data_IF_366229709420
#
_entry.id   IF_366229709420
#
_cell.length_a   1.000
_cell.length_b   1.000
_cell.length_c   1.000
_cell.angle_alpha   90.00
_cell.angle_beta   90.00
_cell.angle_gamma   90.00
#
_symmetry.space_group_name_H-M   'P 1'
#
loop_
_entity.id
_entity.type
_entity.pdbx_description
1 polymer ?
#
# COMPACT_ATOMS: atom_id res chain seq x y z
N UNK A 1 12.07 -24.28 16.83
CA UNK A 1 11.87 -23.20 15.96
C UNK A 1 12.50 -21.69 16.53
N UNK A 2 13.29 -21.34 16.07
CA UNK A 2 13.33 -19.83 16.41
C UNK A 2 12.15 -18.91 16.31
N UNK A 3 11.93 -18.21 16.96
CA UNK A 3 10.64 -17.29 17.91
C UNK A 3 11.02 -15.83 18.03
N UNK A 4 12.29 -15.43 18.17
CA UNK A 4 13.11 -14.24 18.64
C UNK A 4 14.49 -13.85 18.48
N UNK A 5 15.01 -12.28 17.89
CA UNK A 5 15.46 -11.73 17.74
C UNK A 5 17.59 -12.49 18.46
N UNK A 6 16.87 -12.70 19.85
CA UNK A 6 17.72 -13.12 20.76
C UNK A 6 18.43 -14.48 20.51
N UNK A 7 17.09 -15.55 20.19
CA UNK A 7 17.68 -16.66 19.59
C UNK A 7 18.31 -16.72 17.92
N UNK A 8 18.17 -15.90 17.51
CA UNK A 8 18.51 -15.59 16.04
C UNK A 8 19.88 -15.65 16.19
N UNK A 9 20.47 -14.24 17.20
CA UNK A 9 21.61 -13.62 17.29
C UNK A 9 22.61 -14.76 17.70
N UNK A 10 22.18 -15.75 18.87
CA UNK A 10 22.94 -17.16 19.36
C UNK A 10 23.16 -17.83 17.68
N UNK A 11 22.90 -17.80 16.83
CA UNK A 11 22.79 -18.69 15.61
C UNK A 11 23.61 -17.93 14.72
N UNK A 12 23.82 -16.92 14.82
CA UNK A 12 24.03 -15.85 13.80
C UNK A 12 25.34 -16.59 12.97
N UNK A 13 26.40 -17.38 13.06
CA UNK A 13 27.19 -17.99 12.29
C UNK A 13 26.56 -19.19 11.52
N UNK A 14 25.31 -19.53 11.56
CA UNK A 14 25.34 -20.01 10.55
C UNK A 14 23.23 -19.59 10.37
N UNK A 15 23.65 -18.93 9.19
CA UNK A 15 22.04 -17.82 8.99
C UNK A 15 22.39 -17.84 7.44
N UNK A 16 21.67 -18.38 6.80
CA UNK A 16 21.61 -17.80 5.08
C UNK A 16 20.19 -17.23 4.88
N UNK A 17 20.55 -16.21 4.13
CA UNK A 17 19.27 -15.19 3.87
C UNK A 17 18.79 -15.34 2.28
N UNK A 18 17.81 -15.59 2.36
CA UNK A 18 17.17 -15.86 1.27
C UNK A 18 16.02 -14.90 0.34
N UNK A 19 16.34 -14.68 -0.71
CA UNK A 19 15.05 -14.32 -1.45
C UNK A 19 15.10 -14.64 -3.11
N UNK A 20 14.13 -14.42 -3.53
CA UNK A 20 13.66 -15.02 -4.86
C UNK A 20 13.25 -13.86 -6.08
N UNK A 21 13.33 -13.84 -7.00
CA UNK A 21 12.51 -13.40 -8.41
C UNK A 21 12.01 -14.40 -9.19
N UNK A 22 11.06 -13.96 -9.47
CA UNK A 22 9.93 -14.85 -10.73
C UNK A 22 9.39 -14.10 -11.36
N UNK A 23 9.03 -14.42 -12.78
CA UNK A 23 8.56 -14.58 -13.96
C UNK A 23 6.98 -13.29 -14.00
N UNK A 24 6.58 -13.35 -12.60
CA UNK A 24 4.82 -13.32 -12.37
C UNK A 24 4.64 -13.79 -10.66
N UNK A 25 4.20 -12.47 -10.60
CA UNK A 25 3.34 -12.53 -8.69
C UNK A 25 1.80 -13.75 -9.21
N UNK A 26 0.83 -13.31 -9.66
CA UNK A 26 -0.47 -13.99 -9.96
C UNK A 26 -0.89 -14.70 -11.24
N UNK A 27 0.15 -15.42 -11.73
CA UNK A 27 -0.13 -15.83 -13.33
C UNK A 27 0.60 -17.32 -13.69
N UNK A 28 0.60 -17.99 -13.40
CA UNK A 28 0.54 -19.50 -13.56
C UNK A 28 1.23 -19.42 -14.96
N UNK A 29 2.06 -20.48 -15.22
CA UNK A 29 3.02 -20.74 -14.78
C UNK A 29 4.09 -19.49 -13.87
N UNK A 30 4.58 -19.47 -12.78
CA UNK A 30 5.19 -19.08 -12.49
C UNK A 30 6.51 -19.28 -12.08
N UNK A 31 7.46 -18.99 -12.62
CA UNK A 31 9.13 -19.29 -12.94
C UNK A 31 10.05 -18.38 -12.40
N UNK A 32 11.07 -19.12 -11.81
CA UNK A 32 12.16 -18.52 -10.76
C UNK A 32 12.93 -18.28 -11.28
N UNK A 33 13.12 -16.70 -11.73
CA UNK A 33 14.00 -16.38 -12.58
C UNK A 33 15.51 -15.96 -11.64
N UNK A 34 15.64 -15.73 -10.73
CA UNK A 34 16.88 -15.62 -9.96
C UNK A 34 16.56 -16.08 -8.72
N UNK A 35 17.16 -16.83 -7.60
CA UNK A 35 17.56 -16.69 -6.45
C UNK A 35 18.74 -16.58 -6.00
N UNK A 36 18.94 -15.31 -4.70
CA UNK A 36 20.12 -15.24 -4.30
C UNK A 36 20.11 -15.33 -2.81
N UNK A 37 21.26 -16.21 -2.40
CA UNK A 37 21.79 -16.39 -0.98
C UNK A 37 22.62 -15.78 -0.56
N UNK A 38 22.54 -15.30 1.03
CA UNK A 38 23.40 -14.64 1.61
C UNK A 38 23.67 -15.41 2.70
N UNK A 39 25.76 -15.83 3.17
CA UNK A 39 25.76 -16.14 4.30
C UNK A 39 26.12 -15.02 5.00
N UNK A 40 25.41 -14.89 6.20
CA UNK A 40 25.55 -13.65 7.22
C UNK A 40 26.90 -13.69 7.41
N UNK A 41 27.55 -14.58 7.72
CA UNK A 41 28.63 -14.90 8.85
C UNK A 41 29.79 -14.67 7.62
N UNK A 42 29.74 -14.74 6.87
CA UNK A 42 30.91 -15.05 5.36
C UNK A 42 31.09 -13.00 4.96
N UNK A 43 29.36 -13.01 5.29
CA UNK A 43 28.85 -11.53 4.04
C UNK A 43 29.24 -11.97 2.41
N UNK A 44 29.14 -13.10 2.07
CA UNK A 44 29.28 -13.49 0.76
C UNK A 44 27.48 -13.59 0.30
N UNK A 45 27.93 -13.54 -0.53
CA UNK A 45 26.17 -13.70 -1.44
C UNK A 45 26.53 -14.78 -3.09
N UNK A 46 25.70 -15.48 -3.02
CA UNK A 46 25.50 -16.41 -3.78
C UNK A 46 24.66 -16.66 -4.73
N UNK A 47 24.23 -16.06 -6.07
CA UNK A 47 23.14 -15.99 -6.86
C UNK A 47 23.01 -16.96 -7.53
N UNK A 48 21.72 -17.80 -7.96
CA UNK A 48 21.36 -18.66 -9.28
C UNK A 48 20.18 -18.06 -10.11
N UNK A 49 20.80 -17.30 -10.83
CA UNK A 49 19.92 -16.38 -12.13
C UNK A 49 20.34 -16.92 -13.41
N UNK A 50 19.09 -16.39 -14.38
CA UNK A 50 19.35 -16.62 -15.60
C UNK A 50 20.34 -15.75 -16.63
N UNK A 51 21.23 -15.23 -15.74
CA UNK A 51 22.42 -14.74 -16.19
C UNK A 51 23.76 -15.42 -16.35
N UNK A 52 23.57 -16.71 -15.27
CA UNK A 52 24.54 -17.55 -15.62
C UNK A 52 23.56 -19.09 -15.98
N UNK A 53 22.70 -19.13 -15.87
CA UNK A 53 21.72 -20.77 -16.06
C UNK A 53 21.00 -20.91 -17.36
N UNK A 54 20.94 -21.56 -17.95
CA UNK A 54 20.06 -21.44 -19.43
C UNK A 54 18.62 -21.10 -19.17
N UNK A 55 18.09 -21.54 -17.92
CA UNK A 55 16.63 -21.85 -17.55
C UNK A 55 16.73 -22.56 -16.02
N UNK A 56 15.40 -21.92 -15.75
CA UNK A 56 15.05 -22.40 -14.54
C UNK A 56 15.20 -23.84 -13.98
N UNK A 57 14.95 -24.68 -15.02
CA UNK A 57 16.15 -26.25 -14.22
C UNK A 57 17.73 -26.35 -13.72
N UNK A 58 18.51 -25.60 -14.62
CA UNK A 58 19.74 -25.54 -14.45
C UNK A 58 19.74 -24.83 -13.63
N UNK A 59 19.00 -23.95 -13.44
CA UNK A 59 19.18 -22.78 -11.85
C UNK A 59 19.01 -23.67 -10.42
N UNK A 60 18.07 -24.25 -10.45
CA UNK A 60 17.41 -25.14 -9.58
C UNK A 60 18.25 -25.97 -9.20
N UNK A 61 18.46 -26.54 -10.29
CA UNK A 61 19.27 -28.02 -10.21
C UNK A 61 20.93 -26.99 -9.53
N UNK A 62 21.61 -26.00 -9.59
CA UNK A 62 22.63 -25.60 -8.94
C UNK A 62 22.27 -25.26 -7.64
N UNK A 63 21.25 -24.47 -7.20
CA UNK A 63 20.75 -24.19 -6.03
C UNK A 63 20.88 -25.13 -5.00
N UNK A 64 19.60 -26.52 -5.54
CA UNK A 64 19.98 -27.43 -4.89
C UNK A 64 21.11 -28.09 -4.29
N UNK A 65 22.00 -28.24 -5.38
CA UNK A 65 23.60 -28.80 -5.37
C UNK A 65 23.80 -27.53 -4.19
N UNK A 66 23.98 -26.27 -4.09
CA UNK A 66 24.27 -25.42 -3.00
C UNK A 66 23.80 -25.92 -1.52
N UNK A 67 22.57 -25.60 -1.62
CA UNK A 67 21.65 -26.00 -0.16
C UNK A 67 21.93 -27.43 0.50
N UNK A 68 22.28 -28.47 -0.42
CA UNK A 68 22.71 -29.54 0.02
C UNK A 68 23.86 -29.77 0.57
N UNK A 69 24.80 -28.70 0.97
CA UNK A 69 26.24 -28.46 1.68
C UNK A 69 25.84 -27.86 2.72
N UNK A 70 24.76 -26.64 2.95
CA UNK A 70 24.07 -25.77 3.52
C UNK A 70 22.93 -26.34 4.74
N UNK A 71 22.87 -27.75 4.54
CA UNK A 71 21.58 -28.55 5.65
C UNK A 71 21.74 -27.65 7.00
N UNK A 72 22.44 -27.66 7.59
CA UNK A 72 22.58 -27.36 9.12
C UNK A 72 22.92 -25.74 9.19
N UNK A 73 22.33 -24.91 8.54
CA UNK A 73 22.04 -23.47 8.25
C UNK A 73 19.97 -23.42 8.50
N UNK A 74 20.34 -22.03 8.78
CA UNK A 74 19.39 -21.50 9.49
C UNK A 74 18.88 -20.51 8.10
N UNK A 75 17.58 -21.28 7.58
CA UNK A 75 16.99 -19.89 6.20
C UNK A 75 16.24 -18.94 6.95
N UNK A 76 16.54 -17.43 6.52
CA UNK A 76 16.23 -16.30 7.37
C UNK A 76 15.25 -15.77 5.67
N UNK A 77 14.32 -15.71 6.04
CA UNK A 77 13.23 -14.86 4.88
C UNK A 77 12.76 -13.83 5.02
N UNK A 78 11.97 -12.87 3.84
CA UNK A 78 10.89 -11.89 4.28
C UNK A 78 10.04 -11.93 3.85
N UNK A 79 9.23 -11.87 4.87
CA UNK A 79 7.07 -12.05 4.00
C UNK A 79 7.13 -13.34 3.20
N UNK A 80 7.63 -14.77 3.55
CA UNK A 80 7.64 -15.51 2.00
C UNK A 80 7.20 -17.21 2.74
N UNK A 81 6.18 -17.04 3.56
CA UNK A 81 5.19 -18.31 4.26
C UNK A 81 3.99 -18.91 3.38
N UNK A 82 3.56 -18.32 2.36
CA UNK A 82 2.58 -18.96 1.35
C UNK A 82 3.08 -19.88 0.64
N UNK A 83 2.18 -20.66 0.14
CA UNK A 83 2.87 -21.42 -0.96
C UNK A 83 2.97 -20.87 -2.59
N UNK A 84 2.64 -19.78 -2.41
CA UNK A 84 2.43 -18.59 -3.90
C UNK A 84 3.55 -18.05 -3.99
N UNK A 85 4.52 -17.53 -2.86
CA UNK A 85 5.85 -16.33 -2.85
C UNK A 85 6.73 -16.99 -1.77
N UNK A 86 6.36 -18.29 -1.05
CA UNK A 86 7.57 -18.71 0.04
C UNK A 86 8.55 -19.80 -0.69
N UNK A 87 8.90 -20.04 0.75
CA UNK A 87 9.85 -21.57 0.02
C UNK A 87 9.39 -22.90 -0.31
N UNK A 88 7.83 -22.59 -0.04
CA UNK A 88 7.34 -23.83 -0.40
C UNK A 88 7.13 -23.25 -1.99
N UNK A 89 6.97 -22.58 -2.67
CA UNK A 89 6.98 -22.23 -4.34
C UNK A 89 8.18 -23.22 -4.93
N UNK A 90 9.60 -22.64 -4.37
CA UNK A 90 10.35 -23.40 -4.41
C UNK A 90 10.62 -24.78 -4.45
N UNK A 91 10.17 -25.21 -3.70
CA UNK A 91 9.85 -26.71 -3.68
C UNK A 91 9.01 -27.24 -4.63
N UNK A 92 7.87 -26.82 -4.73
CA UNK A 92 6.41 -27.06 -6.27
C UNK A 92 7.42 -26.53 -6.91
N UNK A 93 8.24 -25.76 -7.48
CA UNK A 93 9.08 -25.62 -8.74
C UNK A 93 10.20 -27.06 -8.75
N UNK A 94 11.05 -27.36 -7.79
CA UNK A 94 11.61 -28.55 -7.50
C UNK A 94 10.59 -29.32 -8.46
N UNK A 95 9.52 -29.49 -7.11
CA UNK A 95 8.56 -31.06 -7.82
C UNK A 95 8.56 -31.17 -9.41
N UNK A 96 7.88 -30.19 -10.06
CA UNK A 96 7.31 -29.72 -11.46
C UNK A 96 8.57 -30.15 -11.99
N UNK A 97 10.07 -29.97 -12.20
CA UNK A 97 11.08 -30.40 -12.45
C UNK A 97 11.79 -31.71 -12.83
N UNK A 98 11.21 -32.42 -11.38
CA UNK A 98 11.66 -33.68 -11.09
C UNK A 98 12.99 -33.69 -10.10
N UNK A 99 12.83 -32.54 -9.54
CA UNK A 99 14.17 -32.41 -8.71
C UNK A 99 14.24 -32.51 -7.23
N UNK A 100 13.13 -33.77 -6.87
CA UNK A 100 12.85 -33.56 -5.17
C UNK A 100 13.70 -34.78 -4.28
N UNK A 101 13.96 -35.48 -5.26
CA UNK A 101 15.35 -36.37 -4.81
C UNK A 101 16.50 -36.06 -4.23
N UNK A 102 16.74 -34.97 -4.62
CA UNK A 102 17.46 -33.87 -4.11
C UNK A 102 17.50 -33.27 -3.23
N UNK A 103 16.50 -32.86 -2.64
CA UNK A 103 16.51 -31.77 -1.07
C UNK A 103 15.09 -31.97 -0.23
N UNK A 104 15.48 -31.66 0.37
CA UNK A 104 13.76 -31.99 1.37
C UNK A 104 14.41 -30.48 2.91
N UNK A 105 13.19 -29.91 2.26
CA UNK A 105 13.34 -28.18 3.10
C UNK A 105 12.64 -28.75 4.76
N UNK A 106 13.54 -28.67 5.27
CA UNK A 106 13.41 -28.34 6.81
C UNK A 106 12.55 -27.19 7.10
N UNK A 107 11.53 -27.27 7.40
CA UNK A 107 10.42 -26.29 7.93
C UNK A 107 10.83 -25.53 9.26
N UNK A 108 11.84 -26.37 9.97
CA UNK A 108 11.81 -25.95 11.27
C UNK A 108 13.09 -24.99 11.16
N UNK A 109 13.64 -24.85 10.55
CA UNK A 109 15.13 -24.20 10.22
C UNK A 109 14.89 -23.13 9.33
N UNK A 110 13.62 -22.81 9.00
CA UNK A 110 13.26 -21.45 8.54
C UNK A 110 12.55 -20.05 9.32
N UNK A 111 12.87 -19.31 9.37
CA UNK A 111 12.39 -18.34 9.74
C UNK A 111 12.01 -16.66 9.23
N UNK A 112 10.75 -16.32 9.10
CA UNK A 112 10.55 -15.46 8.35
C UNK A 112 11.13 -13.94 9.06
N UNK A 113 12.05 -13.00 8.72
CA UNK A 113 12.22 -12.18 9.44
C UNK A 113 11.68 -11.06 9.80
N UNK A 114 10.22 -10.78 8.98
CA UNK A 114 9.54 -10.02 9.38
C UNK A 114 8.72 -9.86 10.39
N UNK A 115 8.32 -11.66 11.16
CA UNK A 115 7.59 -12.09 12.31
C UNK A 115 8.52 -11.62 13.60
N UNK A 116 10.08 -11.89 13.23
CA UNK A 116 10.73 -12.14 14.10
C UNK A 116 10.50 -10.05 14.73
N UNK A 117 11.04 -9.44 14.02
CA UNK A 117 11.18 -8.03 14.14
C UNK A 117 9.28 -7.50 14.49
N UNK A 118 8.37 -8.01 14.17
CA UNK A 118 7.05 -7.80 14.57
C UNK A 118 6.41 -8.55 15.74
N UNK A 119 7.47 -9.80 16.21
CA UNK A 119 7.49 -9.79 17.43
C UNK A 119 8.50 -8.88 18.60
N UNK A 120 9.28 -8.79 18.14
CA UNK A 120 9.98 -7.66 19.19
C UNK A 120 9.60 -6.31 18.92
N UNK A 121 9.07 -5.37 17.92
CA UNK A 121 9.04 -3.75 18.06
C UNK A 121 7.28 -4.05 17.73
N UNK A 122 6.31 -4.84 17.74
CA UNK A 122 5.28 -4.48 17.11
C UNK A 122 4.72 -4.29 15.56
N UNK A 123 3.43 -4.69 14.93
CA UNK A 123 3.41 -4.79 13.61
C UNK A 123 3.14 -3.28 13.30
N UNK A 124 3.21 -2.16 13.55
CA UNK A 124 3.66 -1.27 13.14
C UNK A 124 5.44 -0.87 13.40
N UNK A 125 6.12 -1.66 13.04
CA UNK A 125 7.55 -0.98 13.52
C UNK A 125 7.99 -0.35 11.92
N UNK A 126 7.61 -0.67 11.43
CA UNK A 126 7.93 0.05 9.58
C UNK A 126 6.86 -0.12 8.83
N UNK A 127 6.74 1.36 7.96
CA UNK A 127 5.65 1.56 7.33
C UNK A 127 5.98 0.54 5.93
N UNK A 128 5.02 0.23 5.01
CA UNK A 128 4.42 -0.94 4.02
C UNK A 128 5.21 -0.21 2.92
N UNK A 129 5.80 -0.90 1.23
CA UNK A 129 6.65 -1.68 1.94
C UNK A 129 7.73 -1.43 3.08
N UNK A 130 8.03 -2.94 4.24
CA UNK A 130 8.78 -2.97 4.82
C UNK A 130 10.49 -2.63 5.05
N UNK A 131 10.89 -3.89 3.87
CA UNK A 131 11.52 -3.66 3.51
C UNK A 131 12.81 -2.58 3.21
N UNK A 132 11.96 -1.89 2.21
CA UNK A 132 12.36 -0.80 1.68
C UNK A 132 12.51 0.56 2.87
N UNK A 133 11.24 0.63 3.76
CA UNK A 133 11.37 1.95 4.37
C UNK A 133 12.65 1.84 5.61
N UNK A 134 12.60 0.12 5.76
CA UNK A 134 14.03 -0.02 6.85
C UNK A 134 14.97 0.02 6.77
N UNK A 135 15.20 -0.21 4.94
CA UNK A 135 16.89 0.14 4.51
C UNK A 135 17.14 1.72 4.49
N UNK A 136 16.22 2.62 4.15
CA UNK A 136 16.09 4.15 4.07
C UNK A 136 16.05 4.49 5.50
N UNK A 137 15.48 4.20 6.43
CA UNK A 137 14.98 4.53 8.08
C UNK A 137 17.23 4.41 8.58
N UNK A 138 17.36 3.15 8.04
CA UNK A 138 18.57 2.90 8.61
C UNK A 138 19.81 3.04 8.22
N UNK A 139 19.94 4.32 6.94
CA UNK A 139 20.75 4.75 5.93
C UNK A 139 21.31 3.18 5.32
N UNK A 140 20.52 2.14 4.86
CA UNK A 140 21.28 0.85 4.34
C UNK A 140 20.68 1.75 3.13
N UNK A 141 21.96 1.64 2.03
CA UNK A 141 21.95 1.83 0.35
C UNK A 141 21.08 0.93 -0.07
N UNK A 142 20.01 1.55 -1.46
CA UNK A 142 19.11 0.95 -1.72
C UNK A 142 19.65 1.04 -3.41
N UNK A 143 21.19 0.80 -3.54
CA UNK A 143 21.73 0.79 -5.35
C UNK A 143 21.23 -0.54 -5.65
N UNK A 144 20.52 -0.22 -6.71
CA UNK A 144 20.22 -1.79 -7.75
C UNK A 144 19.23 -2.34 -7.12
N UNK A 145 18.71 -1.81 -6.36
CA UNK A 145 17.07 -2.45 -5.68
C UNK A 145 16.01 -2.16 -6.75
N UNK A 146 15.22 -3.24 -6.71
CA UNK A 146 14.19 -3.47 -7.83
C UNK A 146 13.15 -3.85 -6.83
N UNK A 147 11.62 -2.91 -7.70
CA UNK A 147 10.53 -4.05 -7.02
C UNK A 147 10.24 -4.98 -7.50
N UNK A 148 9.19 -6.27 -7.31
CA UNK A 148 8.97 -7.33 -7.74
C UNK A 148 8.14 -7.14 -9.10
N UNK A 149 7.76 -5.92 -8.94
CA UNK A 149 6.49 -5.76 -10.13
C UNK A 149 7.70 -5.04 -11.71
N UNK A 150 8.58 -4.59 -11.45
CA UNK A 150 9.44 -4.21 -11.97
C UNK A 150 10.32 -5.18 -12.71
N UNK A 151 10.63 -6.36 -11.62
CA UNK A 151 11.99 -7.16 -11.58
C UNK A 151 11.40 -8.33 -13.21
N UNK A 152 9.48 -8.50 -13.15
CA UNK A 152 8.77 -8.72 -14.22
C UNK A 152 9.16 -8.16 -15.78
N UNK A 153 9.08 -6.93 -15.59
CA UNK A 153 9.69 -6.11 -16.61
C UNK A 153 10.97 -6.18 -17.06
N UNK A 154 11.74 -6.24 -16.21
CA UNK A 154 13.24 -6.82 -16.15
C UNK A 154 13.41 -7.63 -16.88
N UNK A 155 12.71 -8.85 -16.56
CA UNK A 155 13.03 -10.45 -17.47
C UNK A 155 12.19 -10.14 -18.76
N UNK A 156 10.94 -9.49 -19.03
CA UNK A 156 10.46 -9.61 -20.49
C UNK A 156 11.65 -9.28 -21.41
N UNK A 157 12.28 -8.03 -21.10
CA UNK A 157 13.90 -7.24 -21.58
C UNK A 157 14.59 -7.80 -21.83
N UNK A 158 14.86 -8.95 -21.21
CA UNK A 158 16.41 -10.06 -21.12
C UNK A 158 17.22 -9.37 -19.88
N UNK A 159 17.00 -8.07 -19.04
CA UNK A 159 17.63 -7.62 -18.43
C UNK A 159 17.92 -8.54 -16.82
N UNK A 160 18.34 -10.06 -17.63
CA UNK A 160 18.73 -11.00 -15.81
C UNK A 160 19.69 -10.14 -14.99
N UNK A 161 20.70 -9.55 -15.30
CA UNK A 161 21.97 -9.13 -14.20
C UNK A 161 21.24 -8.22 -13.24
N UNK A 162 20.44 -7.21 -14.04
CA UNK A 162 19.59 -6.33 -13.09
C UNK A 162 18.62 -6.91 -12.15
N UNK A 163 18.64 -8.20 -12.17
CA UNK A 163 17.29 -9.06 -11.64
C UNK A 163 18.27 -9.77 -10.59
N UNK A 164 19.54 -10.12 -10.89
CA UNK A 164 20.06 -10.70 -10.27
C UNK A 164 20.81 -9.78 -9.06
N UNK A 165 21.45 -8.17 -9.33
CA UNK A 165 21.67 -7.43 -8.58
C UNK A 165 20.56 -7.00 -7.75
N UNK A 166 19.30 -6.84 -8.33
CA UNK A 166 17.75 -6.45 -7.29
C UNK A 166 18.05 -7.55 -5.82
N UNK A 167 18.15 -8.64 -6.19
CA UNK A 167 17.74 -10.21 -5.13
C UNK A 167 19.15 -9.68 -4.43
N UNK A 168 20.13 -9.69 -5.07
CA UNK A 168 21.33 -9.69 -4.28
C UNK A 168 21.55 -8.41 -3.45
N UNK A 169 20.64 -7.20 -3.46
CA UNK A 169 20.68 -5.71 -2.89
C UNK A 169 19.74 -6.23 -1.78
N UNK A 170 18.79 -7.06 -1.60
CA UNK A 170 17.43 -7.69 -1.02
C UNK A 170 18.19 -8.26 0.08
N UNK A 171 18.91 -9.25 -0.46
CA UNK A 171 19.18 -9.68 0.87
C UNK A 171 20.69 -9.48 1.49
N UNK A 172 21.49 -8.43 0.72
CA UNK A 172 22.14 -7.70 1.84
C UNK A 172 21.41 -6.57 2.17
N UNK A 173 20.75 -6.18 2.45
CA UNK A 173 19.26 -5.04 2.78
C UNK A 173 18.76 -5.97 4.05
N UNK A 174 18.63 -6.96 3.82
CA UNK A 174 17.95 -8.11 4.92
C UNK A 174 19.23 -8.51 6.27
N UNK A 175 20.62 -8.45 5.72
CA UNK A 175 21.70 -8.70 6.33
C UNK A 175 21.83 -7.36 7.55
N UNK A 176 21.71 -6.16 6.97
CA UNK A 176 22.46 -5.00 7.79
C UNK A 176 20.92 -5.05 8.83
N UNK A 177 19.56 -4.86 8.23
CA UNK A 177 18.92 -5.01 9.49
C UNK A 177 18.79 -5.97 10.43
N UNK A 178 19.03 -6.99 10.28
CA UNK A 178 19.22 -8.10 10.94
C UNK A 178 20.37 -8.01 12.07
N UNK A 179 21.54 -7.44 11.15
CA UNK A 179 22.29 -6.91 12.53
C UNK A 179 21.93 -5.84 13.19
N UNK A 180 21.71 -4.95 12.89
CA UNK A 180 21.02 -3.81 14.08
C UNK A 180 20.02 -4.26 14.59
N UNK A 181 18.97 -4.85 14.17
CA UNK A 181 18.31 -5.90 15.13
C UNK A 181 18.55 -6.82 15.65
N UNK A 182 19.80 -7.20 15.94
CA UNK A 182 20.04 -8.33 16.83
C UNK A 182 21.19 -7.21 17.96
N UNK A 183 21.55 -6.13 17.20
CA UNK A 183 22.05 -5.33 18.14
C UNK A 183 21.40 -4.17 19.25
N UNK A 184 19.94 -4.38 18.93
CA UNK A 184 19.44 -3.25 19.31
C UNK A 184 19.33 -1.74 19.08
N UNK A 185 19.89 -1.62 17.51
CA UNK A 185 20.57 -0.40 16.72
C UNK A 185 19.41 -0.37 15.87
N UNK A 186 18.21 -1.07 15.69
CA UNK A 186 17.56 -0.64 14.28
C UNK A 186 16.50 0.52 14.44
N UNK A 187 16.71 1.10 13.80
CA UNK A 187 16.21 2.56 13.51
C UNK A 187 14.96 2.01 13.30
N UNK A 188 13.33 2.01 13.97
CA UNK A 188 12.02 1.73 13.53
C UNK A 188 11.61 2.84 13.81
N UNK A 189 10.13 2.85 12.72
CA UNK A 189 9.36 4.33 12.93
C UNK A 189 8.03 3.17 13.35
N UNK A 190 8.21 3.95 14.73
CA UNK A 190 6.50 3.26 15.10
C UNK A 190 5.38 4.15 15.09
N UNK A 191 4.28 3.72 14.19
CA UNK A 191 2.95 3.89 14.03
C UNK A 191 3.01 4.41 15.65
N UNK A 192 2.34 5.27 15.95
CA UNK A 192 2.39 6.03 17.29
C UNK A 192 1.49 5.30 18.20
N UNK A 193 1.79 4.56 18.43
CA UNK A 193 0.81 3.62 19.33
C UNK A 193 0.31 4.14 21.25
N UNK A 194 1.10 4.76 21.30
CA UNK A 194 1.30 5.81 22.82
C UNK A 194 0.72 7.06 22.51
N UNK A 195 0.58 7.69 21.50
CA UNK A 195 -0.31 8.64 21.01
C UNK A 195 -2.15 8.71 21.65
N UNK A 196 -2.41 7.34 21.58
CA UNK A 196 -3.93 7.20 21.25
C UNK A 196 -3.92 7.61 22.74
N UNK A 197 -3.75 7.33 23.87
CA UNK A 197 -3.32 7.84 25.31
C UNK A 197 -3.32 8.95 25.82
N UNK A 198 -2.40 9.78 24.88
CA UNK A 198 -2.20 11.07 25.03
C UNK A 198 -3.17 11.66 24.89
N UNK A 199 -3.88 11.87 23.67
CA UNK A 199 -5.10 12.39 22.72
C UNK A 199 -6.41 12.27 24.08
N UNK A 200 -6.32 10.78 24.21
CA UNK A 200 -7.63 10.51 25.20
C UNK A 200 -7.85 11.38 26.61
N UNK A 201 -6.06 11.21 26.80
CA UNK A 201 -6.04 12.76 28.30
C UNK A 201 -6.38 14.30 27.84
N UNK A 202 -5.52 14.26 26.46
CA UNK A 202 -6.05 15.69 26.23
C UNK A 202 -7.20 16.14 26.39
N UNK A 203 -8.41 15.41 25.14
CA UNK A 203 -8.95 15.60 25.05
C UNK A 203 -10.34 16.63 26.83
N UNK A 204 -9.54 15.75 27.50
CA UNK A 204 -10.48 15.74 28.84
C UNK A 204 -9.91 17.16 29.11
N UNK A 205 -8.86 17.29 28.93
CA UNK A 205 -8.02 18.86 29.94
C UNK A 205 -7.75 20.01 28.99
N UNK A 206 -8.64 20.36 27.77
CA UNK A 206 -8.67 21.85 27.59
C UNK A 206 -10.21 22.58 28.06
N UNK A 207 -10.15 23.24 29.50
CA UNK A 207 -10.07 24.77 29.40
C UNK A 207 -8.79 24.90 29.93
N UNK A 208 -8.41 26.18 29.63
CA UNK A 208 -7.02 27.00 29.88
C UNK A 208 -5.90 26.29 29.12
N UNK A 209 -6.17 27.69 28.78
CA UNK A 209 -4.54 29.06 28.26
C UNK A 209 -3.21 28.26 28.73
N UNK A 210 -2.91 28.83 26.93
CA UNK A 210 -1.35 29.26 26.60
C UNK A 210 -0.63 28.65 26.57
N UNK A 211 0.52 28.86 24.95
CA UNK A 211 2.03 29.24 24.59
C UNK A 211 1.70 29.65 23.46
N UNK A 212 2.11 30.62 22.84
CA UNK A 212 2.00 30.80 21.06
C UNK A 212 2.60 29.88 20.51
N UNK A 213 3.94 29.13 20.93
CA UNK A 213 5.41 28.95 20.56
C UNK A 213 5.07 27.65 20.19
N UNK A 214 4.39 26.77 20.93
CA UNK A 214 4.27 25.14 20.26
C UNK A 214 3.58 25.06 19.69
N UNK A 215 2.62 25.65 19.15
CA UNK A 215 1.75 25.31 18.30
C UNK A 215 2.07 25.44 17.12
N UNK A 216 2.80 26.58 16.60
CA UNK A 216 3.88 26.33 14.99
C UNK A 216 4.76 25.24 14.87
N UNK A 217 5.40 24.77 16.07
CA UNK A 217 6.37 23.87 15.79
C UNK A 217 5.18 22.24 15.30
N UNK A 218 4.54 22.39 16.43
CA UNK A 218 3.60 21.28 16.30
C UNK A 218 2.68 21.29 14.81
N UNK A 219 2.52 22.50 14.38
CA UNK A 219 1.29 22.21 13.09
C UNK A 219 2.79 22.31 11.91
N UNK A 220 4.11 22.80 12.02
CA UNK A 220 5.38 22.40 10.97
C UNK A 220 5.46 20.98 11.01
N UNK A 221 5.69 20.15 12.37
CA UNK A 221 5.85 18.89 12.07
C UNK A 221 4.33 18.07 12.13
N UNK A 222 3.45 18.34 12.29
CA UNK A 222 2.42 17.55 11.85
C UNK A 222 1.86 17.91 10.35
N UNK A 223 2.42 18.74 9.60
CA UNK A 223 2.47 19.43 8.33
C UNK A 223 3.96 18.75 7.53
N UNK A 224 5.15 18.67 8.28
CA UNK A 224 5.98 17.35 7.84
C UNK A 224 5.70 16.13 7.51
N UNK A 225 4.83 15.45 8.65
CA UNK A 225 4.27 14.29 8.75
C UNK A 225 3.39 13.89 7.92
N UNK A 226 2.15 15.00 7.62
CA UNK A 226 1.26 14.71 6.77
C UNK A 226 1.82 14.54 5.41
N UNK A 227 2.80 16.29 4.89
CA UNK A 227 3.71 15.66 3.64
C UNK A 227 4.17 14.45 3.38
N UNK A 228 4.99 13.42 4.36
CA UNK A 228 5.29 12.65 4.49
C UNK A 228 4.54 11.25 4.04
N UNK A 229 3.60 11.44 4.51
CA UNK A 229 2.39 10.60 4.31
C UNK A 229 1.88 10.35 3.21
N UNK A 230 1.57 11.97 2.52
CA UNK A 230 0.79 11.94 1.74
C UNK A 230 1.64 11.64 0.21
N UNK A 231 2.93 11.30 0.17
CA UNK A 231 3.63 11.80 -1.12
C UNK A 231 4.52 9.85 -0.96
N UNK A 232 3.88 9.20 -0.62
CA UNK A 232 4.00 7.84 -1.05
C UNK A 232 3.61 7.25 -2.03
N UNK A 233 4.61 7.24 -3.50
CA UNK A 233 3.98 6.44 -4.79
C UNK A 233 3.60 4.97 -4.56
N UNK A 234 2.62 4.59 -5.28
CA UNK A 234 1.15 3.60 -4.93
C UNK A 234 0.26 3.07 -5.62
N UNK A 235 -0.47 2.54 -5.04
CA UNK A 235 -1.68 2.15 -5.69
C UNK A 235 -2.88 2.44 -4.97
N UNK A 236 -3.28 3.60 -5.09
CA UNK A 236 -4.27 4.08 -4.46
C UNK A 236 -6.08 4.10 -4.62
N UNK A 237 -7.08 4.59 -4.23
CA UNK A 237 -8.33 4.47 -4.08
C UNK A 237 -8.16 6.07 -4.23
N UNK A 238 -8.73 6.69 -5.58
CA UNK A 238 -9.04 8.21 -5.74
C UNK A 238 -10.36 8.17 -5.73
N UNK A 239 -10.39 8.92 -4.80
CA UNK A 239 -12.05 9.40 -4.39
C UNK A 239 -12.47 10.96 -4.59
N UNK A 240 -13.13 11.28 -5.99
CA UNK A 240 -13.51 12.27 -6.48
C UNK A 240 -15.02 12.27 -5.08
N UNK A 241 -15.43 13.63 -4.90
CA UNK A 241 -16.63 14.02 -4.30
C UNK A 241 -17.06 15.35 -5.07
N UNK A 242 -18.00 15.20 -5.39
CA UNK A 242 -18.39 16.83 -6.49
C UNK A 242 -19.59 16.81 -5.91
N UNK A 243 -19.91 18.64 -5.91
CA UNK A 243 -20.90 18.97 -5.99
C UNK A 243 -21.98 18.95 -6.69
N UNK A 244 -23.33 18.45 -6.87
CA UNK A 244 -24.29 18.61 -7.57
C UNK A 244 -24.94 19.64 -8.13
N UNK A 245 -25.30 20.07 -9.49
CA UNK A 245 -25.84 20.85 -9.68
C UNK A 245 -25.54 22.32 -9.02
N UNK A 246 -24.56 22.94 -9.39
CA UNK A 246 -23.25 23.76 -8.90
C UNK A 246 -23.87 24.60 -10.00
N UNK A 247 -23.96 24.93 -11.50
CA UNK A 247 -23.99 25.40 -12.41
C UNK A 247 -25.29 26.56 -12.05
N UNK A 248 -26.84 25.35 -11.51
CA UNK A 248 -27.91 26.04 -11.13
C UNK A 248 -28.01 27.04 -10.09
N UNK A 249 -26.88 26.47 -8.92
CA UNK A 249 -26.92 26.92 -7.59
C UNK A 249 -26.12 28.36 -7.98
N UNK A 250 -25.38 28.58 -8.78
CA UNK A 250 -24.65 30.02 -9.32
C UNK A 250 -25.32 31.06 -9.81
N UNK A 251 -26.76 29.97 -10.80
CA UNK A 251 -27.24 31.46 -11.58
C UNK A 251 -28.58 31.51 -10.37
N UNK A 252 -28.52 31.65 -8.95
CA UNK A 252 -29.65 31.33 -8.27
C UNK A 252 -29.62 32.17 -6.73
N UNK A 253 -28.49 32.32 -6.72
CA UNK A 253 -27.21 32.59 -5.58
C UNK A 253 -26.38 33.71 -5.68
N UNK A 254 -26.59 34.26 -4.76
CA UNK A 254 -25.23 35.47 -5.20
C UNK A 254 -23.72 35.00 -4.92
N UNK A 255 -23.03 35.59 -5.50
CA UNK A 255 -21.65 35.56 -5.61
C UNK A 255 -20.85 34.67 -4.24
N UNK A 256 -21.38 35.27 -3.51
CA UNK A 256 -20.90 35.45 -1.64
C UNK A 256 -21.65 34.03 -1.31
N UNK A 257 -22.75 33.56 -1.22
CA UNK A 257 -23.92 32.52 -0.77
C UNK A 257 -23.47 31.54 -1.49
N UNK A 258 -23.02 31.44 -3.05
CA UNK A 258 -22.23 30.51 -3.79
C UNK A 258 -21.07 30.07 -3.42
N UNK A 259 -20.24 31.33 -3.14
CA UNK A 259 -18.62 30.49 -2.75
C UNK A 259 -19.12 29.70 -1.16
N UNK A 260 -20.00 30.20 -0.52
CA UNK A 260 -19.71 29.83 1.11
C UNK A 260 -20.48 28.33 0.51
N UNK A 261 -21.64 28.33 -0.01
CA UNK A 261 -21.94 26.65 -0.52
C UNK A 261 -20.81 25.71 -0.70
N UNK A 262 -20.15 26.12 -1.67
CA UNK A 262 -18.74 25.52 -2.26
C UNK A 262 -18.19 25.34 -1.03
N UNK A 263 -17.97 26.07 -0.29
CA UNK A 263 -16.81 26.19 1.02
C UNK A 263 -17.13 25.13 1.94
N UNK A 264 -18.50 25.74 2.33
CA UNK A 264 -18.95 24.58 3.12
C UNK A 264 -19.29 22.72 3.00
N UNK A 265 -19.40 22.70 1.76
CA UNK A 265 -19.34 21.26 1.01
C UNK A 265 -18.22 20.66 1.46
N UNK A 266 -16.35 21.85 0.60
CA UNK A 266 -15.67 21.21 1.15
C UNK A 266 -15.04 20.67 2.45
N UNK A 267 -14.83 21.61 3.06
CA UNK A 267 -14.91 21.71 4.51
C UNK A 267 -16.18 20.47 5.20
N UNK A 268 -17.17 20.40 4.89
CA UNK A 268 -17.91 18.77 5.24
C UNK A 268 -17.40 17.59 5.01
N UNK A 269 -16.93 17.58 3.37
CA UNK A 269 -16.17 16.55 3.17
C UNK A 269 -14.50 16.56 3.40
N UNK A 270 -13.41 17.30 3.61
CA UNK A 270 -12.36 16.91 4.32
C UNK A 270 -12.77 16.44 5.54
N UNK A 271 -13.51 17.48 6.73
CA UNK A 271 -13.94 16.84 8.00
C UNK A 271 -14.48 15.56 7.86
N UNK A 272 -14.68 15.19 7.39
CA UNK A 272 -15.32 13.69 7.14
C UNK A 272 -14.63 12.57 7.23
N UNK A 273 -13.43 12.73 7.06
CA UNK A 273 -12.15 11.57 7.31
C UNK A 273 -12.18 11.47 8.74
N UNK A 274 -12.17 10.11 8.96
CA UNK A 274 -12.85 9.31 10.29
C UNK A 274 -11.07 9.48 10.91
N UNK A 275 -11.06 9.74 12.42
CA UNK A 275 -9.76 9.68 12.99
C UNK A 275 -9.55 8.15 13.27
N UNK A 276 -9.75 7.33 12.94
CA UNK A 276 -9.85 5.64 13.29
C UNK A 276 -9.63 4.96 11.64
N UNK A 277 -8.98 5.19 10.91
CA UNK A 277 -9.34 4.76 9.20
C UNK A 277 -8.26 3.21 9.95
N UNK A 278 -8.70 2.51 9.22
CA UNK A 278 -7.96 0.85 9.14
C UNK A 278 -6.73 1.03 8.06
N UNK A 279 -6.41 2.43 7.43
CA UNK A 279 -5.10 2.93 7.16
C UNK A 279 -4.98 4.50 6.62
N UNK A 280 -4.27 4.43 5.84
CA UNK A 280 -4.24 5.82 5.57
C UNK A 280 -5.02 6.34 4.51
N UNK A 281 -5.63 7.13 4.92
CA UNK A 281 -6.86 8.31 3.90
C UNK A 281 -6.74 9.66 4.31
N UNK A 282 -6.45 10.66 2.99
CA UNK A 282 -6.02 12.05 3.46
C UNK A 282 -7.02 13.13 2.16
N UNK A 283 -7.01 13.84 2.33
CA UNK A 283 -7.81 15.08 1.37
C UNK A 283 -6.40 15.95 0.58
N UNK A 284 -6.65 15.65 -0.54
CA UNK A 284 -5.26 15.92 -1.66
C UNK A 284 -5.73 17.71 -1.25
N UNK A 285 -6.66 18.23 -1.95
CA UNK A 285 -7.36 19.32 -3.04
C UNK A 285 -7.99 19.36 -3.17
N UNK A 286 -9.33 20.74 -3.22
CA UNK A 286 -10.18 21.46 -3.91
C UNK A 286 -9.99 21.36 -5.44
N UNK A 287 -10.39 21.04 -6.35
CA UNK A 287 -10.97 21.69 -7.86
C UNK A 287 -12.12 21.61 -8.06
N UNK A 288 -12.10 23.44 -8.23
CA UNK A 288 -13.83 23.98 -7.91
C UNK A 288 -14.59 23.87 -6.93
N UNK A 289 -16.09 23.29 -7.10
CA UNK A 289 -16.88 22.77 -6.59
C UNK A 289 -16.30 21.16 -6.23
N UNK A 290 -15.27 20.29 -6.56
CA UNK A 290 -14.89 19.03 -5.85
C UNK A 290 -14.07 18.95 -5.48
N UNK A 291 -13.85 18.07 -4.43
CA UNK A 291 -13.06 17.21 -3.25
C UNK A 291 -12.19 16.66 -4.00
N UNK A 292 -10.66 15.84 -3.90
CA UNK A 292 -9.83 14.96 -4.11
C UNK A 292 -9.56 14.31 -3.19
N UNK A 293 -9.55 13.03 -2.90
CA UNK A 293 -9.25 12.55 -2.02
C UNK A 293 -8.21 11.29 -2.60
N UNK A 294 -7.16 10.59 -1.34
CA UNK A 294 -6.75 9.22 -1.40
C UNK A 294 -7.12 8.61 -0.41
N UNK A 295 -7.24 7.28 -0.50
CA UNK A 295 -7.74 6.06 0.33
C UNK A 295 -6.47 4.65 -0.07
N UNK A 296 -6.20 4.20 0.94
CA UNK A 296 -5.21 2.78 0.78
C UNK A 296 -6.44 1.88 0.84
N UNK A 297 -7.47 1.77 1.50
CA UNK A 297 -8.09 0.97 1.74
C UNK A 297 -9.85 1.18 1.86
N UNK A 298 -10.36 0.49 1.14
CA UNK A 298 -12.22 0.51 0.63
C UNK A 298 -13.23 0.81 1.68
N UNK A 299 -12.33 0.39 2.89
CA UNK A 299 -13.60 0.11 4.05
C UNK A 299 -13.67 1.09 4.58
N UNK A 300 -12.46 2.22 4.83
CA UNK A 300 -12.12 3.72 4.58
C UNK A 300 -12.78 4.44 4.32
N UNK A 301 -13.25 4.30 2.72
CA UNK A 301 -13.88 4.78 2.05
C UNK A 301 -15.49 5.17 2.13
N UNK A 302 -15.84 3.60 2.74
CA UNK A 302 -17.45 3.53 3.00
C UNK A 302 -17.45 4.27 4.30
N UNK A 303 -16.34 4.07 5.44
CA UNK A 303 -16.51 5.12 7.06
C UNK A 303 -16.98 6.08 6.61
N UNK A 304 -15.89 6.54 5.88
CA UNK A 304 -15.67 8.32 5.34
C UNK A 304 -17.38 8.90 4.68
N UNK A 305 -17.79 7.93 3.69
CA UNK A 305 -19.23 8.33 2.91
C UNK A 305 -20.00 8.00 4.12
N UNK A 306 -19.99 7.06 4.85
CA UNK A 306 -21.54 7.26 5.85
C UNK A 306 -21.23 8.59 6.64
N UNK A 307 -19.84 8.68 7.46
CA UNK A 307 -19.74 9.64 8.17
C UNK A 307 -20.14 11.54 7.10
N UNK A 308 -19.96 11.17 6.20
CA UNK A 308 -20.22 13.15 4.79
C UNK A 308 -21.72 12.60 4.94
N UNK A 309 -22.36 11.61 4.50
CA UNK A 309 -23.94 11.51 4.27
C UNK A 309 -24.63 12.43 5.44
N UNK A 310 -24.07 11.93 6.76
CA UNK A 310 -24.71 12.56 7.98
C UNK A 310 -24.23 13.82 7.78
N UNK A 311 -22.97 14.22 8.12
CA UNK A 311 -22.93 15.26 8.13
C UNK A 311 -23.55 16.32 7.10
N UNK A 312 -23.79 16.31 5.70
CA UNK A 312 -24.62 16.52 4.92
C UNK A 312 -25.69 16.81 4.66
N UNK A 313 -26.27 15.95 6.00
CA UNK A 313 -28.19 15.45 6.17
C UNK A 313 -28.29 16.48 7.04
N UNK A 314 -27.00 16.87 8.07
CA UNK A 314 -27.07 17.80 9.70
C UNK A 314 -27.53 18.62 8.74
N UNK A 315 -26.39 19.55 7.57
CA UNK A 315 -26.50 20.50 7.76
C UNK A 315 -27.41 21.10 6.70
N UNK A 316 -28.14 20.08 5.57
CA UNK A 316 -29.36 20.36 4.65
C UNK A 316 -30.34 20.29 5.48
N UNK A 317 -30.78 19.81 6.76
CA UNK A 317 -31.87 20.25 7.86
C UNK A 317 -31.72 21.19 8.07
N UNK A 318 -30.75 22.07 8.22
CA UNK A 318 -30.71 23.75 8.77
C UNK A 318 -31.16 24.49 7.75
N UNK A 319 -31.28 23.97 6.27
CA UNK A 319 -30.74 24.75 5.58
C UNK A 319 -32.50 24.73 4.67
N UNK A 320 -33.24 26.02 5.04
CA UNK A 320 -34.96 26.56 4.14
C UNK A 320 -34.71 26.82 2.94
N UNK A 321 -33.78 27.31 2.06
CA UNK A 321 -33.80 27.13 0.69
C UNK A 321 -33.10 26.18 -0.35
N UNK A 322 -34.10 25.69 -1.46
CA UNK A 322 -33.49 24.42 -1.74
C UNK A 322 -32.12 24.59 -2.94
N UNK A 323 -32.23 25.92 -2.48
CA UNK A 323 -30.89 25.94 -3.52
C UNK A 323 -29.26 26.15 -3.12
N UNK A 324 -29.79 26.28 -1.38
CA UNK A 324 -28.28 25.96 -0.47
C UNK A 324 -28.53 25.03 -0.34
N UNK A 325 -29.33 23.97 -0.70
CA UNK A 325 -28.85 22.46 -0.32
C UNK A 325 -27.95 21.59 -0.96
N UNK A 326 -26.91 20.89 0.10
CA UNK A 326 -25.50 20.35 -0.37
C UNK A 326 -26.13 18.88 -0.92
N UNK A 327 -26.66 18.59 -2.52
CA UNK A 327 -26.28 17.35 -3.03
C UNK A 327 -24.86 17.10 -3.82
N UNK A 328 -24.48 15.58 -3.85
CA UNK A 328 -23.15 15.79 -4.26
C UNK A 328 -22.67 14.13 -4.92
N UNK A 329 -22.16 13.99 -5.58
CA UNK A 329 -21.58 12.66 -5.55
C UNK A 329 -20.25 12.19 -5.77
N UNK A 330 -20.45 10.99 -5.45
CA UNK A 330 -18.89 10.65 -4.96
C UNK A 330 -18.38 9.29 -6.09
N UNK A 331 -17.57 9.49 -6.49
CA UNK A 331 -16.87 8.37 -7.33
C UNK A 331 -15.59 7.97 -7.33
N UNK A 332 -15.34 6.66 -6.68
CA UNK A 332 -14.05 5.87 -6.86
C UNK A 332 -13.58 5.50 -7.67
N UNK A 333 -12.33 5.13 -8.13
CA UNK A 333 -11.14 4.59 -9.27
C UNK A 333 -9.99 3.89 -8.52
N UNK A 334 -9.37 3.52 -9.19
CA UNK A 334 -8.03 2.49 -8.49
C UNK A 334 -7.15 2.67 -9.25
N UNK A 335 -6.34 3.98 -9.01
CA UNK A 335 -4.76 4.11 -10.10
C UNK A 335 -3.51 3.92 -9.29
N UNK A 336 -2.67 4.10 -9.90
CA UNK A 336 -0.95 4.57 -9.41
C UNK A 336 -0.93 5.98 -9.24
N UNK A 337 -0.07 6.35 -8.07
CA UNK A 337 -0.01 7.52 -8.07
C UNK A 337 1.94 7.68 -7.91
N UNK A 338 1.64 9.12 -9.15
CA UNK A 338 3.43 8.91 -9.17
C UNK A 338 3.48 11.11 -8.81
N UNK A 339 4.36 11.08 -7.42
CA UNK A 339 4.24 12.63 -7.03
C UNK A 339 5.80 13.13 -7.90
N UNK A 340 5.40 14.21 -8.71
CA UNK A 340 6.72 15.00 -9.33
C UNK A 340 7.86 15.52 -8.22
N UNK A 341 8.54 16.25 -8.46
CA UNK A 341 9.68 16.99 -7.83
C UNK A 341 8.90 17.71 -6.90
N UNK A 342 7.79 18.54 -7.44
CA UNK A 342 7.08 19.50 -6.44
C UNK A 342 5.86 19.39 -5.35
N UNK A 343 6.34 17.18 -5.94
CA UNK A 343 5.39 16.97 -4.44
C UNK A 343 3.64 16.73 -5.19
N UNK A 344 3.71 17.40 -6.04
CA UNK A 344 1.83 17.21 -6.96
C UNK A 344 1.87 15.86 -7.51
N UNK A 345 0.92 15.48 -7.15
CA UNK A 345 0.27 13.97 -7.38
C UNK A 345 0.29 13.98 -9.03
N UNK A 346 1.08 13.76 -10.02
CA UNK A 346 1.27 13.64 -11.28
C UNK A 346 0.45 12.22 -11.23
N UNK A 347 -1.33 12.34 -12.22
CA UNK A 347 -2.08 11.14 -12.46
C UNK A 347 -3.07 11.48 -13.44
N UNK A 348 -2.64 10.42 -14.82
CA UNK A 348 -3.53 10.30 -15.89
C UNK A 348 -4.58 10.14 -15.62
N UNK A 349 -5.04 9.97 -14.26
CA UNK A 349 -5.95 9.21 -13.53
C UNK A 349 -7.41 10.23 -13.26
N UNK A 350 -6.45 11.50 -12.96
CA UNK A 350 -7.43 12.76 -12.46
C UNK A 350 -8.59 13.08 -13.60
N UNK A 351 -7.58 13.26 -15.05
CA UNK A 351 -8.53 13.46 -16.32
C UNK A 351 -9.66 12.10 -16.62
N UNK A 352 -9.30 10.98 -15.72
CA UNK A 352 -10.24 10.49 -16.70
C UNK A 352 -11.50 9.95 -15.02
N UNK A 353 -11.20 10.09 -14.54
CA UNK A 353 -11.83 10.03 -13.16
C UNK A 353 -13.38 11.66 -13.04
N UNK A 354 -12.47 12.69 -13.45
CA UNK A 354 -13.18 13.96 -14.35
C UNK A 354 -13.91 13.51 -15.15
N UNK A 355 -13.69 12.78 -16.50
CA UNK A 355 -14.80 12.04 -17.29
C UNK A 355 -15.20 11.14 -17.09
N UNK A 356 -15.29 10.29 -15.83
CA UNK A 356 -16.68 9.08 -14.77
C UNK A 356 -17.29 9.99 -14.83
N UNK A 357 -17.09 10.68 -13.67
CA UNK A 357 -17.69 11.76 -12.72
C UNK A 357 -18.72 12.20 -13.48
N UNK A 358 -18.65 12.95 -14.75
CA UNK A 358 -20.09 13.58 -15.83
C UNK A 358 -21.44 12.44 -15.37
N UNK A 359 -20.65 10.95 -15.69
CA UNK A 359 -21.43 9.77 -15.97
C UNK A 359 -22.86 9.53 -14.89
N UNK A 360 -22.12 10.39 -13.54
CA UNK A 360 -23.08 9.97 -12.56
C UNK A 360 -24.38 10.88 -12.12
N UNK A 361 -25.53 10.80 -12.18
CA UNK A 361 -26.33 11.78 -11.28
C UNK A 361 -25.94 11.72 -9.91
N UNK A 362 -26.53 12.99 -9.47
CA UNK A 362 -27.12 13.49 -8.07
C UNK A 362 -27.14 12.43 -7.16
N UNK A 363 -25.87 12.15 -6.03
CA UNK A 363 -25.93 11.64 -5.09
C UNK A 363 -25.95 10.23 -5.43
N UNK A 364 -25.17 10.00 -6.09
CA UNK A 364 -24.90 8.29 -6.63
C UNK A 364 -23.36 8.41 -6.12
N UNK A 365 -22.81 6.81 -5.88
CA UNK A 365 -21.95 6.73 -5.55
C UNK A 365 -21.21 5.43 -5.84
N UNK A 366 -20.72 5.81 -7.49
CA UNK A 366 -19.92 5.27 -8.41
C UNK A 366 -18.42 4.67 -8.00
N UNK A 367 -18.14 3.40 -8.47
CA UNK A 367 -17.05 3.01 -8.71
C UNK A 367 -16.41 2.54 -10.17
N UNK A 368 -15.45 2.21 -10.65
CA UNK A 368 -14.91 2.06 -11.74
C UNK A 368 -14.78 -0.14 -11.89
N UNK A 369 -14.77 -0.84 -12.69
CA UNK A 369 -14.35 -1.97 -12.80
C UNK A 369 -13.30 -2.85 -12.07
N UNK A 370 -12.54 -1.77 -12.77
CA UNK A 370 -10.72 -2.24 -11.14
C UNK A 370 -11.35 -1.88 -10.03
N UNK A 371 -12.16 -1.33 -9.05
CA UNK A 371 -12.34 -1.02 -7.56
C UNK A 371 -13.71 -2.57 -7.36
N UNK A 372 -14.41 -2.51 -8.44
CA UNK A 372 -15.61 -3.71 -8.49
C UNK A 372 -14.42 -5.13 -7.90
N UNK A 373 -13.76 -5.17 -9.05
CA UNK A 373 -12.56 -6.41 -9.31
C UNK A 373 -12.46 -6.51 -7.54
N UNK A 374 -11.23 -5.67 -7.21
CA UNK A 374 -10.93 -5.93 -5.59
C UNK A 374 -11.77 -5.71 -4.31
N UNK A 375 -12.81 -5.17 -4.81
CA UNK A 375 -14.04 -5.25 -4.12
C UNK A 375 -15.00 -6.93 -3.85
N UNK A 376 -14.77 -7.24 -5.19
CA UNK A 376 -15.59 -8.79 -5.18
C UNK A 376 -15.89 -9.67 -4.46
N UNK A 377 -15.26 -9.80 -3.34
CA UNK A 377 -15.42 -11.07 -1.96
C UNK A 377 -16.28 -9.79 -1.22
N UNK A 378 -16.55 -8.53 -1.35
CA UNK A 378 -17.79 -8.09 -0.64
C UNK A 378 -19.08 -8.42 -1.40
N UNK A 379 -18.79 -7.83 -2.46
CA UNK A 379 -19.84 -7.95 -3.54
C UNK A 379 -20.60 -9.46 -3.38
N UNK A 380 -19.91 -10.59 -3.48
CA UNK A 380 -20.41 -12.26 -3.32
C UNK A 380 -20.66 -12.26 -1.92
N UNK A 381 -20.15 -11.79 -0.71
CA UNK A 381 -20.74 -12.29 0.46
C UNK A 381 -21.75 -11.04 0.93
N UNK A 382 -22.58 -10.05 -0.30
CA UNK A 382 -24.28 -9.40 -0.10
C UNK A 382 -23.44 -8.26 1.03
N UNK A 383 -22.18 -8.04 1.61
CA UNK A 383 -22.01 -6.80 1.62
C UNK A 383 -22.18 -5.59 1.22
N UNK A 384 -21.47 -5.73 0.13
CA UNK A 384 -22.06 -4.38 -0.88
C UNK A 384 -22.79 -5.18 -2.20
N UNK A 385 -23.68 -3.95 -2.46
CA UNK A 385 -24.47 -4.31 -3.25
C UNK A 385 -23.90 -3.03 -4.52
N UNK A 386 -24.22 -3.49 -5.82
CA UNK A 386 -23.76 -3.03 -6.88
C UNK A 386 -24.82 -2.77 -7.91
N UNK A 387 -24.74 -2.19 -8.99
CA UNK A 387 -25.64 -1.92 -10.26
C UNK A 387 -25.12 -1.39 -11.38
N UNK A 388 -24.62 -2.16 -12.66
CA UNK A 388 -24.38 -1.93 -13.79
C UNK A 388 -24.65 -0.46 -14.23
N UNK A 389 -23.96 0.59 -14.71
CA UNK A 389 -24.31 1.33 -15.24
C UNK A 389 -24.15 1.78 -17.07
N UNK A 390 -25.23 1.73 -17.35
CA UNK A 390 -25.44 1.56 -18.95
C UNK A 390 -24.59 2.81 -19.72
N UNK A 391 -23.29 2.26 -20.04
CA UNK A 391 -23.09 3.64 -20.95
C UNK A 391 -21.27 3.75 -21.31
N UNK A 392 -21.03 3.75 -22.27
CA UNK A 392 -19.78 4.46 -22.95
C UNK A 392 -18.87 4.95 -22.80
N UNK A 393 -18.21 5.17 -22.03
CA UNK A 393 -16.77 6.24 -22.11
C UNK A 393 -16.15 6.55 -22.82
N UNK A 394 -16.83 7.63 -23.90
CA UNK A 394 -16.45 8.50 -24.86
C UNK A 394 -14.68 9.18 -25.01
N UNK A 395 -13.97 8.51 -25.77
CA UNK A 395 -12.96 8.95 -26.09
C UNK A 395 -11.73 7.91 -25.87
N UNK A 396 -12.25 6.49 -24.45
CA UNK A 396 -10.61 5.88 -24.26
C UNK A 396 -11.13 4.54 -24.70
N UNK A 397 -10.00 3.93 -25.32
CA UNK A 397 -9.43 2.73 -25.64
C UNK A 397 -10.23 1.55 -25.11
N UNK A 398 -10.22 1.34 -23.99
CA UNK A 398 -11.09 0.11 -23.12
C UNK A 398 -12.71 0.45 -22.83
N UNK A 399 -13.62 -0.27 -23.03
CA UNK A 399 -15.02 -0.03 -22.87
C UNK A 399 -15.42 -0.76 -21.24
N UNK A 400 -14.51 -0.24 -20.42
CA UNK A 400 -14.98 -0.96 -19.30
C UNK A 400 -16.27 -0.66 -18.47
N UNK A 401 -17.14 -1.29 -18.13
CA UNK A 401 -18.45 -0.87 -17.41
C UNK A 401 -17.74 -0.05 -16.02
N UNK A 402 -18.98 0.80 -15.86
CA UNK A 402 -19.13 1.68 -14.53
C UNK A 402 -20.23 1.32 -13.69
N UNK A 403 -20.07 1.08 -12.27
CA UNK A 403 -20.91 0.55 -11.34
C UNK A 403 -21.03 1.73 -10.37
N UNK A 404 -22.73 1.80 -9.97
CA UNK A 404 -23.28 2.07 -8.68
C UNK A 404 -23.10 1.25 -7.66
N UNK A 405 -22.99 1.44 -6.60
CA UNK A 405 -22.87 1.18 -5.17
C UNK A 405 -24.26 1.40 -4.33
N UNK A 406 -24.98 0.55 -4.66
CA UNK A 406 -26.35 0.23 -3.65
C UNK A 406 -27.05 0.71 -2.95
N UNK A 407 -25.88 -0.28 -1.90
CA UNK A 407 -25.99 -0.49 -0.50
C UNK A 407 -24.99 -1.12 0.15
N UNK A 408 -24.02 -0.92 0.99
CA UNK A 408 -23.27 -1.56 1.69
C UNK A 408 -23.84 -1.65 3.38
N UNK A 409 -22.63 -2.45 3.58
CA UNK A 409 -22.63 -2.88 5.56
C UNK A 409 -21.13 -2.50 5.82
N UNK A 410 -20.67 -1.95 6.88
CA UNK A 410 -19.71 -1.72 7.22
C UNK A 410 -19.77 -2.49 8.28
#
# INVERSE_FOLDING_TARGET
>A
MIKTISQLKKTKKKILILHYACTSLNTTPVIITNISVRDYSLNQTFSFGFDKYKNEFTLLHAFLAYMKKQSNYLLLTWNQKSSTYGIQHIEERCAQNNLLDKFSINYDSIVDFDDLLTAKYGPGYAPNPKLEHLARLNDITLLSFVKGIQEISLFKVKQYKRIENSTNRKVAIMAHISRYAMNDELLIKREPTENINLLKKFHHKQLFATKKSTTKILEETFQKIKTAVENRPGLYYFVWADLSDSTKSSEKLSPEEFSKKINDFIDITKYSIPPDLNNVGYFVKDIGDASFLLFNNFLDILKWKNILDDKCNQYNNKIKSKEHIINYKVIVHLGEIFFDKQKDPKTVTLNQISKIEKIFRKNQFGITENVRMVISSRINSGQIKVRKIPTKLIGTKSKEPLWQITKYKI
#
